data_IF_789415637341
#
_entry.id   IF_789415637341
#
_cell.length_a   1.000
_cell.length_b   1.000
_cell.length_c   1.000
_cell.angle_alpha   90.00
_cell.angle_beta   90.00
_cell.angle_gamma   90.00
#
_symmetry.space_group_name_H-M   'P 1'
#
loop_
_entity.id
_entity.type
_entity.pdbx_description
1 polymer ?
#
# COMPACT_ATOMS: atom_id res chain seq x y z
N UNK A 1 11.29 16.44 -3.21
CA UNK A 1 11.15 14.80 -3.65
C UNK A 1 10.30 14.30 -3.07
N UNK A 2 10.12 13.75 -4.14
CA UNK A 2 8.63 12.15 -3.87
C UNK A 2 9.49 11.24 -3.35
N UNK A 3 9.08 10.34 -2.60
CA UNK A 3 9.65 8.41 -2.26
C UNK A 3 8.59 7.89 -2.79
N UNK A 4 8.68 7.03 -3.61
CA UNK A 4 7.35 6.20 -3.53
C UNK A 4 7.81 4.58 -2.96
N UNK A 5 6.84 4.05 -2.30
CA UNK A 5 6.60 3.09 -1.66
C UNK A 5 6.26 1.80 -2.42
N UNK A 6 6.84 0.63 -3.06
CA UNK A 6 5.72 -0.32 -3.40
C UNK A 6 6.28 -1.44 -2.63
N UNK A 7 5.00 -2.37 -2.83
CA UNK A 7 4.91 -3.47 -1.50
C UNK A 7 4.64 -4.64 -2.78
N UNK A 8 6.49 -5.79 -2.85
CA UNK A 8 6.36 -6.54 -3.64
C UNK A 8 6.45 -8.17 -2.91
N UNK A 9 5.34 -8.96 -3.66
CA UNK A 9 4.75 -10.29 -2.83
C UNK A 9 5.96 -11.27 -3.84
N UNK A 10 6.74 -11.62 -4.50
CA UNK A 10 7.46 -12.41 -5.26
C UNK A 10 7.11 -13.67 -4.58
N UNK A 11 6.88 -15.29 -4.90
CA UNK A 11 6.74 -15.32 -6.35
C UNK A 11 4.87 -14.88 -6.55
N UNK A 12 4.26 -14.59 -5.62
CA UNK A 12 2.85 -14.55 -6.02
C UNK A 12 2.47 -12.85 -6.79
N UNK A 13 3.43 -11.91 -6.88
CA UNK A 13 2.90 -11.05 -7.73
C UNK A 13 4.55 -11.41 -8.65
N UNK A 14 4.12 -10.95 -9.90
CA UNK A 14 5.10 -11.45 -11.09
C UNK A 14 6.56 -10.12 -11.00
N UNK A 15 7.51 -10.03 -11.67
CA UNK A 15 8.43 -9.26 -11.98
C UNK A 15 7.60 -8.37 -12.64
N UNK A 16 6.70 -8.65 -13.90
CA UNK A 16 6.27 -7.35 -14.80
C UNK A 16 5.61 -6.75 -14.07
N UNK A 17 4.81 -6.83 -12.90
CA UNK A 17 3.82 -5.74 -11.92
C UNK A 17 5.28 -5.09 -10.93
N UNK A 18 6.10 -5.54 -10.39
CA UNK A 18 7.15 -4.28 -10.33
C UNK A 18 7.51 -3.32 -11.08
N UNK A 19 7.88 -4.00 -12.48
CA UNK A 19 8.16 -3.10 -13.98
C UNK A 19 7.04 -2.20 -14.60
N UNK A 20 5.92 -2.71 -14.00
CA UNK A 20 4.80 -1.86 -14.53
C UNK A 20 4.75 -0.22 -12.74
N UNK A 21 4.97 -0.61 -11.97
CA UNK A 21 5.28 0.95 -11.16
C UNK A 21 6.34 1.34 -11.06
N UNK A 22 7.69 0.50 -11.68
CA UNK A 22 8.80 1.20 -12.29
C UNK A 22 8.78 2.43 -13.24
N UNK A 23 7.94 1.62 -14.59
CA UNK A 23 7.14 2.83 -15.56
C UNK A 23 6.46 3.60 -15.06
N UNK A 24 5.34 3.36 -14.40
CA UNK A 24 4.72 4.33 -13.33
C UNK A 24 5.87 5.67 -12.82
N UNK A 25 6.58 4.96 -11.94
CA UNK A 25 7.17 6.04 -11.59
C UNK A 25 8.17 7.10 -12.63
N UNK A 26 8.95 6.53 -13.38
CA UNK A 26 9.20 6.90 -14.67
C UNK A 26 8.53 8.22 -15.04
N UNK A 27 7.52 7.65 -15.04
CA UNK A 27 6.19 8.29 -16.40
C UNK A 27 6.05 10.06 -15.27
N UNK A 28 6.49 9.49 -14.17
CA UNK A 28 6.17 10.72 -12.83
C UNK A 28 7.28 11.57 -12.85
N UNK A 29 7.87 10.56 -12.89
CA UNK A 29 9.91 11.85 -12.37
C UNK A 29 10.16 12.84 -13.31
N UNK A 30 9.47 13.14 -14.22
CA UNK A 30 9.32 13.79 -15.28
C UNK A 30 8.81 15.32 -14.58
N UNK A 31 7.72 15.31 -14.08
CA UNK A 31 7.04 16.13 -13.47
C UNK A 31 7.58 16.48 -12.02
N UNK A 32 8.18 15.88 -11.16
CA UNK A 32 8.62 15.67 -10.04
C UNK A 32 10.13 16.03 -9.96
N UNK A 33 10.78 16.37 -10.75
CA UNK A 33 12.44 16.24 -10.48
C UNK A 33 13.26 14.81 -9.55
N UNK A 34 12.68 13.91 -10.07
CA UNK A 34 12.72 12.16 -10.13
C UNK A 34 12.26 11.58 -9.06
N UNK A 35 12.33 10.46 -8.89
CA UNK A 35 11.72 9.14 -7.62
C UNK A 35 12.25 8.53 -7.20
N UNK A 36 12.52 7.92 -6.18
CA UNK A 36 13.23 7.34 -5.65
C UNK A 36 11.93 6.12 -5.33
N UNK A 37 11.88 5.18 -5.65
CA UNK A 37 11.08 3.77 -5.87
C UNK A 37 11.87 2.77 -4.42
N UNK A 38 11.11 2.80 -3.38
CA UNK A 38 11.86 1.85 -2.00
C UNK A 38 10.83 0.48 -2.21
N UNK A 39 11.20 -0.19 -2.72
CA UNK A 39 10.39 -1.84 -3.68
C UNK A 39 10.77 -2.84 -2.00
N UNK A 40 9.31 -2.70 -1.11
CA UNK A 40 9.46 -3.77 0.46
C UNK A 40 9.33 -4.91 -0.55
N UNK A 41 9.65 -5.97 0.19
CA UNK A 41 9.88 -7.45 -0.05
C UNK A 41 8.03 -7.87 1.36
N UNK A 42 7.55 -7.88 1.13
CA UNK A 42 6.22 -8.19 1.68
C UNK A 42 5.51 -9.50 1.58
N UNK A 43 6.00 -10.45 1.35
CA UNK A 43 5.61 -11.74 1.12
C UNK A 43 5.43 -12.50 2.37
N UNK A 44 6.44 -12.09 3.16
CA UNK A 44 6.74 -12.90 4.32
C UNK A 44 4.69 -12.47 5.54
N UNK A 45 5.17 -11.18 5.31
CA UNK A 45 4.19 -10.90 6.38
C UNK A 45 1.82 -11.01 6.26
N UNK A 46 2.60 -10.93 4.49
CA UNK A 46 1.19 -11.58 4.19
C UNK A 46 0.75 -13.16 4.39
N UNK A 47 1.85 -13.78 4.31
CA UNK A 47 1.55 -15.37 4.65
C UNK A 47 1.33 -15.63 6.00
N UNK A 48 2.43 -14.52 6.90
CA UNK A 48 1.95 -14.60 8.22
C UNK A 48 0.73 -13.94 8.98
N UNK A 49 -0.04 -13.13 8.20
CA UNK A 49 -1.41 -12.27 8.20
C UNK A 49 -2.23 -13.77 7.83
N UNK A 50 -2.42 -14.06 6.72
CA UNK A 50 -2.94 -15.05 6.21
C UNK A 50 -3.36 -16.33 7.71
N UNK A 51 -2.23 -16.87 7.68
CA UNK A 51 -2.25 -18.27 8.50
C UNK A 51 -2.88 -18.05 9.86
N UNK A 52 -2.50 -16.78 10.55
CA UNK A 52 -2.71 -16.13 12.09
C UNK A 52 -3.94 -15.41 12.29
N UNK A 53 -4.25 -14.59 11.27
CA UNK A 53 -5.56 -13.74 11.18
C UNK A 53 -7.12 -14.29 10.91
N UNK A 54 -7.85 -13.46 11.41
CA UNK A 54 -9.21 -14.10 10.77
C UNK A 54 -9.39 -12.96 9.52
N UNK A 55 -9.48 -14.08 8.59
CA UNK A 55 -10.08 -14.04 6.95
C UNK A 55 -10.47 -12.41 6.65
N UNK A 56 -11.34 -12.26 7.24
CA UNK A 56 -12.52 -11.15 7.08
C UNK A 56 -11.72 -9.64 7.07
N UNK A 57 -10.20 -9.48 8.23
CA UNK A 57 -9.73 -8.97 8.49
C UNK A 57 -8.35 -8.67 7.45
N UNK A 58 -7.73 -9.62 7.19
CA UNK A 58 -6.43 -9.60 6.30
C UNK A 58 -6.16 -8.68 5.74
N UNK A 59 -7.03 -7.88 4.83
CA UNK A 59 -6.86 -6.63 4.29
C UNK A 59 -6.24 -5.40 5.01
N UNK A 60 -7.06 -5.66 6.08
CA UNK A 60 -6.89 -4.25 6.70
C UNK A 60 -5.73 -4.52 7.70
N UNK A 61 -5.45 -5.35 8.15
CA UNK A 61 -4.16 -5.81 8.98
C UNK A 61 -2.53 -5.84 8.06
N UNK A 62 -3.07 -6.13 6.66
CA UNK A 62 -1.78 -5.62 5.91
C UNK A 62 -1.95 -4.51 5.57
N UNK A 63 -2.78 -3.60 5.45
CA UNK A 63 -2.50 -2.07 5.25
C UNK A 63 -2.40 -1.45 5.82
N UNK A 64 -2.11 -1.86 7.25
CA UNK A 64 -1.29 -1.48 8.46
C UNK A 64 -0.12 -1.59 8.41
N UNK A 65 0.10 -2.87 8.36
CA UNK A 65 1.99 -3.33 8.33
C UNK A 65 2.26 -1.93 7.18
N UNK A 66 1.48 -1.78 5.97
CA UNK A 66 2.19 -0.96 4.87
C UNK A 66 2.06 0.28 5.60
N UNK A 67 1.16 1.34 6.06
CA UNK A 67 1.07 2.16 6.77
C UNK A 67 2.72 2.41 7.63
N UNK A 68 2.97 1.15 8.34
CA UNK A 68 3.90 1.23 9.55
C UNK A 68 5.10 1.48 8.78
N UNK A 69 5.62 0.19 7.67
CA UNK A 69 6.39 0.39 6.95
C UNK A 69 6.56 1.60 6.03
N UNK A 70 5.61 2.55 5.57
CA UNK A 70 5.61 3.49 4.80
C UNK A 70 6.32 5.04 5.60
N UNK A 71 5.61 4.89 6.91
CA UNK A 71 6.21 6.04 7.83
C UNK A 71 7.60 5.66 8.12
N UNK A 72 8.13 4.65 8.71
CA UNK A 72 9.53 4.14 8.73
C UNK A 72 10.63 4.55 7.50
N UNK A 73 10.13 4.28 6.30
CA UNK A 73 10.44 4.81 4.99
C UNK A 73 10.58 6.64 4.85
N UNK A 74 9.21 7.02 5.09
CA UNK A 74 9.39 8.52 5.24
C UNK A 74 10.06 9.15 6.24
N UNK A 75 10.49 8.79 7.25
CA UNK A 75 11.41 9.11 8.19
C UNK A 75 12.57 9.28 7.86
N UNK A 76 13.41 7.91 7.62
CA UNK A 76 14.55 7.45 6.79
C UNK A 76 14.98 8.63 5.68
N UNK A 77 13.87 9.29 5.22
CA UNK A 77 14.37 9.87 3.81
C UNK A 77 14.06 11.12 4.21
N UNK A 78 13.34 12.00 5.43
CA UNK A 78 13.34 12.84 5.98
C UNK A 78 11.99 13.65 5.48
N UNK A 79 11.06 12.76 4.91
CA UNK A 79 10.09 13.56 4.57
C UNK A 79 8.76 13.57 5.74
N UNK A 80 7.89 14.19 5.30
CA UNK A 80 6.93 14.69 6.56
C UNK A 80 5.46 14.38 6.37
N UNK A 81 4.86 13.72 5.57
CA UNK A 81 3.81 13.34 5.27
C UNK A 81 3.78 12.03 4.35
N UNK A 82 2.73 11.18 4.40
CA UNK A 82 2.37 10.32 3.75
C UNK A 82 1.37 10.38 2.67
N UNK A 83 1.32 10.08 1.47
CA UNK A 83 0.44 9.93 0.48
C UNK A 83 -0.10 8.71 -0.09
N UNK A 84 -1.51 8.52 -0.40
CA UNK A 84 -2.14 7.24 0.02
C UNK A 84 -3.40 7.65 -1.32
N UNK A 85 -3.19 6.42 -2.72
CA UNK A 85 -4.26 7.13 -3.66
C UNK A 85 -5.77 6.47 -3.38
N UNK A 86 -6.21 6.27 -2.18
CA UNK A 86 -7.33 5.70 -1.46
C UNK A 86 -8.46 6.74 -1.92
N UNK A 87 -9.82 6.57 -2.08
CA UNK A 87 -10.93 6.93 -3.00
C UNK A 87 -12.20 6.57 -1.83
N UNK A 88 -12.79 6.90 -1.46
CA UNK A 88 -13.80 6.10 -0.28
C UNK A 88 -14.92 5.90 -1.39
N UNK A 89 -15.48 4.29 -0.83
CA UNK A 89 -16.31 3.24 -1.17
C UNK A 89 -15.94 3.09 -2.26
N UNK A 90 -14.83 2.72 -2.97
CA UNK A 90 -14.52 2.50 -4.61
C UNK A 90 -14.11 0.36 -4.07
N UNK A 91 -13.59 0.02 -2.87
CA UNK A 91 -13.54 -0.84 -2.75
C UNK A 91 -13.63 -1.16 -0.92
N UNK A 92 -14.33 -2.58 -0.34
CA UNK A 92 -14.42 -2.78 1.12
C UNK A 92 -13.32 -2.11 1.82
N UNK A 93 -12.02 -2.16 1.59
CA UNK A 93 -11.24 -1.45 2.81
C UNK A 93 -10.56 -0.34 2.70
N UNK A 94 -11.85 0.68 1.32
CA UNK A 94 -11.77 2.04 1.68
C UNK A 94 -12.77 2.79 2.55
N UNK A 95 -14.11 2.38 3.43
CA UNK A 95 -14.58 3.01 4.19
C UNK A 95 -14.26 3.99 4.78
N UNK A 96 -14.71 4.67 5.63
CA UNK A 96 -13.89 5.66 6.61
C UNK A 96 -13.92 4.90 7.56
N UNK A 97 -14.71 4.37 8.29
CA UNK A 97 -13.95 3.38 9.42
C UNK A 97 -13.01 2.65 8.67
N UNK A 98 -12.88 2.01 7.95
CA UNK A 98 -11.51 1.13 7.48
C UNK A 98 -10.35 2.02 7.23
N UNK A 99 -10.45 3.30 6.78
CA UNK A 99 -9.26 4.13 6.88
C UNK A 99 -8.70 4.67 7.93
N UNK A 100 -9.95 4.73 8.77
CA UNK A 100 -9.71 5.21 10.23
C UNK A 100 -8.47 4.54 11.17
N UNK A 101 -8.86 3.23 10.69
CA UNK A 101 -8.22 2.15 11.07
C UNK A 101 -6.64 1.71 11.22
N UNK A 102 -6.30 2.79 9.81
CA UNK A 102 -4.87 2.26 8.67
C UNK A 102 -4.20 3.73 9.26
N UNK A 103 -5.01 4.72 10.14
CA UNK A 103 -4.42 6.24 10.16
C UNK A 103 -4.12 5.47 11.72
N UNK A 104 -4.81 4.98 12.76
CA UNK A 104 -3.97 4.81 14.14
C UNK A 104 -2.48 3.94 13.86
N UNK A 105 -2.14 4.04 12.99
CA UNK A 105 -0.51 3.22 13.75
C UNK A 105 0.65 4.12 12.76
N UNK A 106 0.04 5.42 12.50
CA UNK A 106 0.80 6.26 11.93
C UNK A 106 0.89 7.97 12.73
N UNK A 107 2.15 8.36 12.94
CA UNK A 107 2.08 9.42 13.71
C UNK A 107 2.46 10.43 12.90
N UNK A 108 2.14 10.41 11.83
CA UNK A 108 2.21 11.46 10.92
C UNK A 108 1.24 11.92 9.89
N UNK A 109 1.06 13.31 8.84
CA UNK A 109 -0.10 13.46 8.38
C UNK A 109 0.06 12.65 7.10
N UNK A 110 -1.51 12.34 6.84
CA UNK A 110 -1.80 11.54 5.67
C UNK A 110 -2.51 12.19 4.71
N UNK A 111 -2.31 12.32 3.45
CA UNK A 111 -2.38 12.99 2.18
C UNK A 111 -3.38 11.89 1.41
N UNK A 112 -4.67 12.29 1.25
CA UNK A 112 -5.04 11.42 0.09
C UNK A 112 -6.46 12.30 -0.71
N UNK A 113 -5.58 13.10 -1.81
CA UNK A 113 -5.24 13.94 -2.94
C UNK A 113 -6.98 13.06 -3.51
N UNK A 114 -7.08 11.70 -3.29
CA UNK A 114 -8.54 11.27 -4.47
C UNK A 114 -9.07 10.64 -3.54
N UNK A 115 -9.65 11.48 -2.54
CA UNK A 115 -10.61 10.63 -1.03
C UNK A 115 -11.84 11.21 -1.86
N UNK A 116 -12.60 11.93 -2.39
CA UNK A 116 -13.78 12.32 -2.56
C UNK A 116 -13.98 12.06 -4.26
N UNK A 117 -12.89 11.41 -4.80
CA UNK A 117 -12.74 11.04 -6.43
C UNK A 117 -13.82 10.30 -6.97
N UNK A 118 -14.79 10.05 -7.64
CA UNK A 118 -15.00 8.69 -8.12
C UNK A 118 -14.16 8.14 -9.37
N UNK A 119 -14.58 6.69 -9.89
CA UNK A 119 -13.52 6.39 -10.60
C UNK A 119 -13.34 6.65 -12.11
N UNK A 120 -14.37 7.35 -12.96
CA UNK A 120 -14.34 8.50 -13.96
C UNK A 120 -13.06 9.47 -13.83
N UNK A 121 -13.45 10.23 -12.66
CA UNK A 121 -12.33 11.49 -12.44
C UNK A 121 -11.15 10.84 -12.18
N UNK A 122 -10.97 9.77 -11.58
CA UNK A 122 -9.24 9.13 -11.63
C UNK A 122 -8.97 8.35 -12.58
N UNK A 123 -9.90 8.23 -13.51
CA UNK A 123 -9.20 7.74 -14.82
C UNK A 123 -8.92 9.05 -15.71
N UNK A 124 -9.73 10.37 -15.98
CA UNK A 124 -9.18 11.37 -16.65
C UNK A 124 -8.20 11.47 -15.77
N UNK A 125 -7.94 11.85 -14.87
CA UNK A 125 -6.64 12.40 -13.83
C UNK A 125 -5.35 11.39 -14.63
N UNK A 126 -5.43 10.47 -14.44
CA UNK A 126 -4.19 9.18 -14.74
C UNK A 126 -3.83 9.43 -16.59
N UNK A 127 -4.92 9.91 -17.15
CA UNK A 127 -4.95 10.14 -18.86
C UNK A 127 -4.18 11.33 -18.90
N UNK A 128 -4.79 12.48 -18.27
CA UNK A 128 -4.25 13.30 -18.41
C UNK A 128 -2.52 13.54 -18.14
N UNK A 129 -2.18 13.10 -16.99
CA UNK A 129 -0.69 12.93 -17.02
C UNK A 129 0.38 11.71 -17.50
N UNK A 130 -1.01 11.02 -18.28
CA UNK A 130 -0.50 9.93 -18.91
C UNK A 130 0.17 9.01 -18.62
N UNK A 131 -0.54 8.40 -17.35
CA UNK A 131 -0.13 7.11 -16.64
C UNK A 131 -0.98 6.16 -16.89
N UNK A 132 -2.68 5.95 -17.51
CA UNK A 132 -3.75 5.45 -17.31
C UNK A 132 -2.95 4.20 -18.46
N UNK A 133 -2.27 4.11 -19.70
CA UNK A 133 -1.88 2.83 -20.40
C UNK A 133 -1.24 2.23 -19.21
N UNK A 134 -0.19 2.19 -18.72
CA UNK A 134 0.37 1.74 -18.00
C UNK A 134 -0.07 1.20 -16.91
N UNK A 135 -0.44 1.96 -16.05
CA UNK A 135 -1.74 1.66 -15.22
C UNK A 135 -2.67 0.38 -15.32
N UNK A 136 -2.97 0.32 -16.36
CA UNK A 136 -4.33 -0.57 -16.84
C UNK A 136 -3.38 -1.86 -17.30
N UNK A 137 -2.36 -2.28 -17.38
CA UNK A 137 -1.89 -3.63 -17.48
C UNK A 137 -1.90 -4.48 -16.76
N UNK A 138 -2.54 -5.53 -17.41
CA UNK A 138 -3.04 -6.65 -16.55
C UNK A 138 -2.15 -7.40 -15.32
N UNK A 139 -1.34 -6.68 -14.66
CA UNK A 139 -0.56 -7.19 -14.06
C UNK A 139 -1.38 -6.84 -11.87
N UNK A 140 -1.01 -8.01 -11.27
CA UNK A 140 -1.61 -7.90 -10.21
C UNK A 140 -0.39 -7.29 -9.13
N UNK A 141 -1.53 -6.78 -8.27
CA UNK A 141 -1.04 -5.98 -7.26
C UNK A 141 -1.00 -7.00 -5.94
N UNK A 142 0.20 -6.92 -5.15
CA UNK A 142 0.12 -7.51 -3.83
C UNK A 142 -1.21 -7.52 -3.11
N UNK A 143 -1.78 -6.67 -2.93
CA UNK A 143 -2.92 -6.41 -2.43
C UNK A 143 -4.48 -7.38 -2.91
N UNK A 144 -4.40 -8.19 -3.96
CA UNK A 144 -5.06 -9.15 -4.73
C UNK A 144 -4.75 -10.51 -4.31
N UNK A 145 -3.51 -10.83 -3.67
CA UNK A 145 -2.87 -12.38 -4.03
C UNK A 145 -3.77 -13.08 -2.48
N UNK A 146 -4.00 -12.45 -1.12
CA UNK A 146 -4.58 -13.07 -0.34
C UNK A 146 -6.28 -12.57 0.02
N UNK A 147 -7.02 -12.02 -0.85
CA UNK A 147 -8.23 -11.10 -0.62
C UNK A 147 -9.16 -11.84 -0.20
N UNK A 148 -9.93 -11.76 1.37
CA UNK A 148 -10.87 -12.71 2.03
C UNK A 148 -12.30 -12.13 1.09
N UNK A 149 -13.00 -13.67 1.20
CA UNK A 149 -14.14 -13.68 0.67
C UNK A 149 -15.15 -12.82 0.97
N UNK A 150 -15.01 -12.19 2.35
CA UNK A 150 -15.95 -11.33 2.52
C UNK A 150 -14.73 -10.67 3.40
N UNK A 151 -15.15 -9.09 3.14
CA UNK A 151 -14.04 -8.11 3.83
C UNK A 151 -15.05 -7.64 4.48
N UNK A 152 -14.59 -7.22 5.68
CA UNK A 152 -14.93 -6.38 6.90
C UNK A 152 -15.23 -5.00 6.37
N UNK A 153 -16.70 -4.70 6.10
CA UNK A 153 -16.86 -2.98 5.81
C UNK A 153 -17.01 -2.03 7.23
N UNK A 154 -17.25 -2.77 7.87
CA UNK A 154 -17.69 -2.32 9.09
C UNK A 154 -16.96 -2.46 9.92
N UNK A 155 -14.91 -2.67 10.14
CA UNK A 155 -14.31 -3.61 11.29
C UNK A 155 -14.82 -2.82 12.85
N UNK A 156 -14.00 -3.65 13.49
CA UNK A 156 -14.15 -3.59 15.12
C UNK A 156 -12.70 -3.81 15.36
N UNK A 157 -12.06 -2.56 15.72
CA UNK A 157 -10.85 -2.74 16.60
C UNK A 157 -10.33 -3.38 17.35
N UNK A 158 -11.02 -3.84 18.47
CA UNK A 158 -11.22 -5.28 18.97
C UNK A 158 -10.45 -6.24 18.05
N UNK A 159 -10.87 -6.61 17.11
CA UNK A 159 -10.73 -7.51 16.28
C UNK A 159 -9.43 -7.58 15.20
N UNK A 160 -9.48 -6.38 15.14
CA UNK A 160 -7.80 -6.19 14.56
C UNK A 160 -6.90 -6.42 15.47
N UNK A 161 -6.93 -5.94 16.70
CA UNK A 161 -5.71 -5.47 17.54
C UNK A 161 -5.90 -7.03 18.22
N UNK A 162 -7.03 -8.20 18.16
CA UNK A 162 -6.58 -9.06 18.33
C UNK A 162 -5.95 -10.17 17.26
N UNK A 163 -6.30 -9.76 15.97
CA UNK A 163 -5.21 -10.46 15.01
C UNK A 163 -3.76 -10.27 15.00
N UNK A 164 -3.44 -9.02 14.80
CA UNK A 164 -2.50 -8.21 15.48
C UNK A 164 -1.52 -8.80 16.81
N UNK A 165 -1.90 -9.42 17.42
CA UNK A 165 -1.61 -9.70 18.68
C UNK A 165 -0.83 -11.14 18.42
N UNK A 166 -1.44 -12.01 17.24
CA UNK A 166 -0.47 -13.21 17.02
C UNK A 166 0.51 -12.88 16.44
N UNK A 167 0.99 -11.92 15.63
CA UNK A 167 1.86 -11.35 14.77
C UNK A 167 2.92 -10.66 15.26
N UNK A 168 4.16 -11.55 15.41
CA UNK A 168 5.27 -10.41 15.92
C UNK A 168 5.59 -8.89 14.68
N UNK A 169 4.73 -8.47 15.22
CA UNK A 169 4.80 -7.11 14.17
C UNK A 169 6.23 -6.64 13.87
N UNK A 170 7.34 -6.13 15.02
CA UNK A 170 8.50 -5.34 14.80
C UNK A 170 9.07 -6.14 13.98
N UNK A 171 9.44 -7.31 14.68
CA UNK A 171 10.63 -8.37 13.80
C UNK A 171 10.06 -8.19 11.94
N UNK A 172 8.69 -8.07 12.24
CA UNK A 172 8.41 -8.49 10.47
C UNK A 172 8.70 -6.96 9.84
N UNK A 173 8.34 -6.47 10.48
CA UNK A 173 8.58 -4.92 9.70
C UNK A 173 10.18 -4.98 9.35
N UNK A 174 11.12 -5.43 10.32
CA UNK A 174 12.33 -4.90 10.64
C UNK A 174 13.03 -5.68 9.23
N UNK A 175 12.55 -7.28 9.43
CA UNK A 175 12.91 -7.72 8.09
C UNK A 175 12.45 -7.61 6.69
N UNK A 176 11.47 -6.81 6.56
CA UNK A 176 10.83 -5.88 5.30
C UNK A 176 11.83 -4.80 5.13
N UNK A 177 12.02 -3.73 6.12
CA UNK A 177 13.21 -2.79 6.00
C UNK A 177 14.36 -3.51 5.81
N UNK A 178 14.70 -4.06 6.29
CA UNK A 178 16.31 -5.01 5.89
C UNK A 178 16.43 -5.28 4.66
N UNK A 179 15.52 -6.16 4.01
CA UNK A 179 15.02 -6.26 2.67
C UNK A 179 14.90 -5.42 1.62
N UNK A 180 14.59 -4.22 1.93
CA UNK A 180 14.43 -2.91 0.36
C UNK A 180 15.38 -2.60 -0.30
N UNK A 181 14.79 -3.12 -1.80
CA UNK A 181 15.60 -2.26 -2.83
C UNK A 181 15.15 -1.23 -3.36
N UNK A 182 15.51 0.12 -3.73
CA UNK A 182 16.18 1.07 -4.23
C UNK A 182 16.52 1.35 -5.14
N UNK A 183 15.50 1.75 -5.99
CA UNK A 183 15.62 2.33 -7.40
C UNK A 183 15.25 3.80 -7.93
N UNK A 184 16.07 4.29 -8.46
CA UNK A 184 15.79 6.16 -8.74
C UNK A 184 15.20 5.83 -10.62
N UNK A 185 14.59 7.05 -10.56
CA UNK A 185 13.48 7.01 -11.91
C UNK A 185 13.54 8.23 -11.93
#
# INVERSE_FOLDING_TARGET
>A
HINAVHFHSYPYTSDRAKEKVLDLARILSESCCGIRVHIVPFTKIQMEIHEKCPEEYTTLIMRRFMMRIAEKVARQENSEALITGESVGQVASQTMTALGTTDMVVNMPVFRPLIGFDKEEIIAVSEKIGTFETSSLPYEDCCTVFTPRHPATHPKMEKILEGESKLDIDGLIDEAMAGIEIVCC
#
